data_IF_537134630924
#
_entry.id   IF_537134630924
#
_cell.length_a   1.000
_cell.length_b   1.000
_cell.length_c   1.000
_cell.angle_alpha   90.00
_cell.angle_beta   90.00
_cell.angle_gamma   90.00
#
_symmetry.space_group_name_H-M   'P 1'
#
loop_
_entity.id
_entity.type
_entity.pdbx_description
1 polymer ?
#
# COMPACT_ATOMS: atom_id res chain seq x y z
N UNK A 1 -9.44 -23.16 13.69
CA UNK A 1 -8.87 -21.97 14.39
C UNK A 1 -7.32 -21.79 14.11
N UNK A 2 -6.50 -22.30 13.78
CA UNK A 2 -5.09 -22.13 13.04
C UNK A 2 -5.15 -21.22 11.77
N UNK A 3 -5.76 -21.28 10.94
CA UNK A 3 -6.58 -20.57 9.59
C UNK A 3 -6.64 -19.50 10.01
N UNK A 4 -7.78 -19.32 10.53
CA UNK A 4 -8.11 -17.53 10.87
C UNK A 4 -6.75 -17.12 11.51
N UNK A 5 -5.93 -17.46 11.98
CA UNK A 5 -5.08 -16.37 12.74
C UNK A 5 -4.13 -16.54 11.59
N UNK A 6 -3.59 -17.15 10.65
CA UNK A 6 -2.59 -17.02 9.73
C UNK A 6 -3.32 -16.02 8.63
N UNK A 7 -4.79 -15.74 8.72
CA UNK A 7 -5.40 -15.17 7.57
C UNK A 7 -4.90 -13.86 8.41
N UNK A 8 -5.47 -13.87 9.57
CA UNK A 8 -5.10 -11.98 10.27
C UNK A 8 -4.12 -11.46 10.21
N UNK A 9 -3.16 -12.50 10.75
CA UNK A 9 -1.21 -11.67 10.35
C UNK A 9 -1.01 -11.52 9.39
N UNK A 10 -1.71 -11.85 8.60
CA UNK A 10 -1.45 -11.63 6.94
C UNK A 10 -2.01 -10.67 6.56
N UNK A 11 -2.86 -10.62 6.63
CA UNK A 11 -4.06 -8.95 7.29
C UNK A 11 -3.47 -8.12 7.56
N UNK A 12 -3.27 -8.28 9.12
CA UNK A 12 -2.04 -7.25 9.46
C UNK A 12 -1.09 -6.99 9.11
N UNK A 13 -0.79 -7.71 8.79
CA UNK A 13 0.62 -7.13 8.11
C UNK A 13 1.24 -6.71 6.59
N UNK A 14 0.11 -7.17 6.08
CA UNK A 14 -0.73 -6.45 5.12
C UNK A 14 -0.90 -4.71 5.17
N UNK A 15 -2.11 -4.42 6.02
CA UNK A 15 -2.12 -3.28 6.64
C UNK A 15 -0.39 -2.85 6.82
N UNK A 16 0.59 -2.89 7.35
CA UNK A 16 1.07 -2.29 7.90
C UNK A 16 2.63 -2.73 6.62
N UNK A 17 2.64 -3.79 5.86
CA UNK A 17 3.95 -4.00 5.05
C UNK A 17 3.66 -5.01 3.88
N UNK A 18 3.42 -4.85 2.59
CA UNK A 18 3.01 -6.08 1.82
C UNK A 18 4.45 -6.81 1.73
N UNK A 19 5.77 -6.10 1.87
CA UNK A 19 7.20 -6.98 1.23
C UNK A 19 7.42 -7.87 2.84
N UNK A 20 6.19 -7.93 3.69
CA UNK A 20 7.00 -8.59 4.95
C UNK A 20 5.39 -9.76 4.75
N UNK A 21 4.72 -9.12 4.68
CA UNK A 21 2.76 -9.64 4.50
C UNK A 21 2.99 -11.58 3.45
N UNK A 22 3.91 -11.25 2.17
CA UNK A 22 3.25 -12.21 1.25
C UNK A 22 4.52 -13.40 1.93
N UNK A 23 5.50 -12.81 1.58
CA UNK A 23 6.91 -14.27 2.64
C UNK A 23 6.24 -14.71 3.44
N UNK A 24 5.71 -14.19 4.98
CA UNK A 24 5.57 -14.51 5.82
C UNK A 24 3.85 -15.49 5.07
N UNK A 25 2.86 -15.16 4.68
CA UNK A 25 1.95 -15.95 4.42
C UNK A 25 2.45 -17.07 3.69
N UNK A 26 3.70 -17.45 2.85
CA UNK A 26 4.09 -18.62 2.59
C UNK A 26 4.91 -19.20 3.26
N UNK A 27 5.62 -18.97 4.50
CA UNK A 27 5.94 -19.21 5.58
C UNK A 27 4.86 -20.29 6.01
N UNK A 28 4.03 -19.57 6.10
CA UNK A 28 2.25 -20.04 7.05
C UNK A 28 1.97 -21.33 6.03
N UNK A 29 2.77 -21.83 4.52
CA UNK A 29 1.75 -22.96 3.52
C UNK A 29 0.52 -22.06 3.45
N UNK A 30 0.13 -21.01 3.14
CA UNK A 30 -1.27 -20.76 2.70
C UNK A 30 -0.92 -20.25 1.12
N UNK A 31 -2.24 -20.89 0.04
CA UNK A 31 -2.16 -20.35 -1.15
C UNK A 31 -1.92 -19.30 -1.53
N UNK A 32 -1.09 -19.12 -2.48
CA UNK A 32 -1.00 -17.69 -3.28
C UNK A 32 -2.05 -16.94 -2.84
N UNK A 33 -2.96 -17.45 -4.22
CA UNK A 33 -4.10 -16.73 -3.71
C UNK A 33 -4.69 -16.12 -3.07
N UNK A 34 -4.77 -16.52 -1.93
CA UNK A 34 -5.41 -16.33 -0.37
C UNK A 34 -4.28 -15.12 -0.13
N UNK A 35 -2.69 -15.43 -0.10
CA UNK A 35 -1.99 -14.54 0.52
C UNK A 35 -1.78 -13.37 -0.59
N UNK A 36 -2.19 -12.97 -1.65
CA UNK A 36 -2.21 -12.06 -2.81
C UNK A 36 -3.39 -11.17 -1.67
N UNK A 37 -4.64 -11.99 -2.03
CA UNK A 37 -6.00 -11.04 -1.70
C UNK A 37 -6.31 -10.84 -0.13
N UNK A 38 -5.52 -11.35 0.74
CA UNK A 38 -5.65 -11.07 1.94
C UNK A 38 -4.56 -9.95 2.69
N UNK A 39 -3.59 -10.31 2.18
CA UNK A 39 -2.12 -8.87 2.14
C UNK A 39 -2.59 -7.30 1.08
N UNK A 40 -3.23 -7.45 0.42
CA UNK A 40 -3.59 -6.47 -0.71
C UNK A 40 -5.00 -5.91 0.30
N UNK A 41 -6.25 -6.31 0.83
CA UNK A 41 -7.14 -6.24 1.54
C UNK A 41 -6.71 -5.90 2.78
N UNK A 42 -5.55 -6.07 3.30
CA UNK A 42 -4.94 -5.25 4.54
C UNK A 42 -4.38 -4.24 4.69
N UNK A 43 -3.52 -4.35 3.43
CA UNK A 43 -2.34 -2.93 2.73
C UNK A 43 -3.89 -1.95 2.87
N UNK A 44 -4.81 -2.04 1.52
CA UNK A 44 -6.17 -1.53 1.64
C UNK A 44 -6.46 -0.43 2.85
N UNK A 45 -7.21 -1.53 3.62
CA UNK A 45 -7.38 -1.16 5.02
C UNK A 45 -6.90 0.01 5.43
N UNK A 46 -5.43 -0.67 5.43
CA UNK A 46 -4.76 0.56 6.09
C UNK A 46 -4.33 1.59 5.56
N UNK A 47 -4.21 1.57 4.20
CA UNK A 47 -4.01 3.10 3.65
C UNK A 47 -5.87 4.30 3.73
N UNK A 48 -6.67 3.38 3.33
CA UNK A 48 -7.98 3.96 3.79
C UNK A 48 -8.29 4.45 5.15
N UNK A 49 -7.64 4.33 6.77
CA UNK A 49 -8.04 4.28 7.68
C UNK A 49 -6.52 6.02 7.88
N UNK A 50 -5.02 5.94 7.17
CA UNK A 50 -4.42 6.69 7.17
C UNK A 50 -4.89 8.01 6.51
N UNK A 51 -5.60 7.87 5.26
CA UNK A 51 -6.42 8.66 4.37
C UNK A 51 -7.44 9.90 5.27
N UNK A 52 -8.39 8.71 6.00
CA UNK A 52 -9.55 9.76 6.85
C UNK A 52 -8.32 10.47 7.90
N UNK A 53 -7.61 9.68 8.73
CA UNK A 53 -6.92 10.65 10.33
C UNK A 53 -5.94 11.60 9.36
N UNK A 54 -4.98 11.11 8.18
CA UNK A 54 -4.35 12.49 7.42
C UNK A 54 -5.13 13.40 6.99
N UNK A 55 -6.42 13.32 6.14
CA UNK A 55 -7.05 14.41 6.07
C UNK A 55 -7.95 14.98 6.97
N UNK A 56 -8.20 14.68 8.08
CA UNK A 56 -8.56 15.55 9.44
C UNK A 56 -7.45 16.38 9.84
N UNK A 57 -6.19 15.90 10.31
CA UNK A 57 -5.46 16.28 10.15
C UNK A 57 -4.78 17.41 9.55
N UNK A 58 -4.65 17.60 8.58
CA UNK A 58 -4.52 18.21 7.31
C UNK A 58 -5.19 19.42 7.13
N UNK A 59 -6.47 19.18 6.92
CA UNK A 59 -7.59 19.97 7.28
C UNK A 59 -7.70 21.30 8.60
N UNK A 60 -7.26 20.55 9.83
CA UNK A 60 -7.05 21.13 10.65
C UNK A 60 -6.01 22.07 11.20
N UNK A 61 -4.95 21.18 10.22
CA UNK A 61 -3.55 22.08 9.97
C UNK A 61 -3.39 23.50 8.88
N UNK A 62 -3.84 23.21 8.18
CA UNK A 62 -4.66 23.93 7.00
C UNK A 62 -5.59 25.05 7.05
N UNK A 63 -6.30 25.05 8.26
CA UNK A 63 -6.98 26.54 8.47
C UNK A 63 -6.35 27.46 9.71
N UNK A 64 -4.95 26.83 10.25
CA UNK A 64 -4.42 27.95 10.28
C UNK A 64 -3.11 28.37 9.87
N UNK A 65 -2.65 28.01 8.65
CA UNK A 65 -1.55 28.51 7.77
C UNK A 65 -2.69 28.80 6.29
N UNK A 66 -3.10 29.68 5.83
CA UNK A 66 -2.69 30.41 4.66
C UNK A 66 -1.58 30.65 4.02
N UNK A 67 -0.92 29.54 3.48
CA UNK A 67 0.40 29.48 2.83
C UNK A 67 -0.22 29.10 0.81
N UNK A 68 0.02 29.57 0.35
CA UNK A 68 0.07 30.33 -0.84
C UNK A 68 1.25 29.45 -1.68
N UNK A 69 0.81 28.38 -1.66
CA UNK A 69 2.22 27.32 -2.26
C UNK A 69 1.71 27.21 -3.56
N UNK A 70 3.17 27.26 -4.48
CA UNK A 70 3.35 27.53 -5.72
C UNK A 70 2.36 26.51 -7.23
N UNK A 71 1.20 27.53 -7.32
CA UNK A 71 0.18 26.23 -8.10
C UNK A 71 0.65 26.01 -9.37
N UNK A 72 2.10 26.22 -9.91
CA UNK A 72 3.11 25.51 -10.87
C UNK A 72 3.14 23.96 -10.31
N UNK A 73 3.79 23.80 -9.25
CA UNK A 73 4.18 22.47 -8.75
C UNK A 73 2.98 21.38 -8.70
N UNK A 74 1.64 22.21 -8.27
CA UNK A 74 0.92 21.26 -7.49
C UNK A 74 -0.29 21.01 -9.14
N UNK A 75 0.34 21.84 -9.64
CA UNK A 75 -0.17 21.03 -11.41
C UNK A 75 0.23 19.93 -12.24
N UNK A 76 1.78 20.08 -11.88
CA UNK A 76 2.50 18.69 -12.48
C UNK A 76 2.61 17.47 -11.65
N UNK A 77 2.55 17.66 -10.08
CA UNK A 77 2.55 16.47 -9.35
C UNK A 77 0.87 15.80 -9.61
N UNK A 78 0.16 17.37 -9.45
CA UNK A 78 -1.31 16.39 -9.57
C UNK A 78 -1.84 15.69 -10.95
N UNK A 79 -1.08 15.44 -12.13
CA UNK A 79 -1.85 14.70 -13.13
C UNK A 79 -0.53 13.44 -13.27
N UNK A 80 0.75 13.47 -12.67
CA UNK A 80 1.77 12.60 -13.28
C UNK A 80 2.14 11.93 -11.31
N UNK A 81 2.15 12.80 -10.48
CA UNK A 81 2.79 12.46 -9.33
C UNK A 81 1.99 11.42 -8.14
N UNK A 82 0.63 11.74 -8.62
CA UNK A 82 -0.32 10.95 -7.73
C UNK A 82 -0.25 9.66 -8.44
N UNK A 83 -0.32 9.18 -10.30
CA UNK A 83 0.21 7.87 -10.59
C UNK A 83 0.90 7.01 -10.23
N UNK A 84 2.35 7.92 -10.43
CA UNK A 84 3.75 7.70 -9.95
C UNK A 84 3.47 7.31 -8.44
N UNK A 85 3.39 8.16 -7.92
CA UNK A 85 3.06 7.67 -6.03
C UNK A 85 1.88 6.69 -5.73
N UNK A 86 1.57 6.55 -6.03
CA UNK A 86 0.14 5.40 -6.19
C UNK A 86 0.68 3.88 -6.99
N UNK A 87 1.43 4.09 -7.90
CA UNK A 87 1.79 2.47 -8.33
C UNK A 87 2.77 2.54 -7.51
N UNK A 88 3.98 3.33 -7.44
CA UNK A 88 5.24 3.12 -7.37
C UNK A 88 5.33 2.99 -6.04
N UNK A 89 5.06 3.78 -4.69
CA UNK A 89 4.49 3.85 -3.54
C UNK A 89 4.54 2.57 -2.48
N UNK A 90 3.55 2.04 -3.17
CA UNK A 90 3.46 0.48 -1.96
C UNK A 90 4.46 -0.59 -2.54
N UNK A 91 5.89 -0.72 -3.49
CA UNK A 91 6.55 -0.99 -4.16
C UNK A 91 7.50 -0.59 -3.20
N UNK A 92 7.78 0.28 -3.25
CA UNK A 92 9.75 1.44 -2.84
C UNK A 92 9.33 1.59 -1.31
N UNK A 93 8.05 1.76 -0.96
CA UNK A 93 7.89 2.18 0.75
C UNK A 93 6.88 1.73 1.63
N UNK A 94 6.09 1.12 0.77
CA UNK A 94 4.97 0.33 1.44
C UNK A 94 3.13 1.51 1.33
N UNK A 95 2.49 0.60 1.76
CA UNK A 95 1.28 1.65 1.03
C UNK A 95 0.76 2.59 2.48
N UNK A 96 1.13 1.83 3.47
CA UNK A 96 0.90 3.35 4.40
C UNK A 96 1.76 4.86 4.32
N UNK A 97 3.36 4.52 3.96
CA UNK A 97 3.87 5.26 3.80
C UNK A 97 3.83 6.10 2.68
N UNK A 98 3.51 5.70 1.44
CA UNK A 98 2.92 6.05 0.35
C UNK A 98 1.45 7.09 0.83
N UNK A 99 0.41 6.79 1.49
CA UNK A 99 -0.32 7.51 1.40
C UNK A 99 -0.17 8.88 2.86
N UNK A 100 0.64 8.42 3.76
CA UNK A 100 1.61 9.98 4.72
C UNK A 100 1.68 10.68 3.44
N UNK A 101 2.76 10.00 2.95
CA UNK A 101 3.59 11.44 1.44
C UNK A 101 2.41 11.80 0.72
N UNK A 102 1.23 10.90 0.37
CA UNK A 102 0.36 11.77 -0.46
C UNK A 102 -0.77 12.96 0.14
N UNK A 103 -0.68 12.40 1.24
CA UNK A 103 -1.35 13.65 2.33
C UNK A 103 -0.35 14.47 2.42
N UNK A 104 0.93 14.43 2.67
CA UNK A 104 1.57 15.64 3.12
C UNK A 104 2.31 16.37 1.88
N UNK A 105 1.96 15.90 0.61
CA UNK A 105 1.80 16.41 -0.54
C UNK A 105 0.84 17.56 -1.42
N UNK A 106 -0.10 17.14 -0.23
CA UNK A 106 -1.65 17.80 -0.23
C UNK A 106 -2.37 17.06 -1.36
N UNK A 107 -2.17 16.34 -2.08
CA UNK A 107 -2.87 15.56 -3.27
C UNK A 107 -4.53 15.04 -2.66
N UNK A 108 -5.29 15.17 -3.33
CA UNK A 108 -6.69 14.59 -3.14
C UNK A 108 -6.89 13.28 -2.79
N UNK A 109 -7.58 13.13 -1.10
CA UNK A 109 -7.88 11.80 -0.91
C UNK A 109 -8.29 10.86 -1.93
N UNK A 110 -9.18 11.18 -2.79
CA UNK A 110 -10.35 10.08 -3.51
C UNK A 110 -9.16 9.76 -4.48
N UNK A 111 -8.57 10.43 -5.38
CA UNK A 111 -7.51 10.21 -6.39
C UNK A 111 -6.50 9.51 -5.98
N UNK A 112 -5.62 9.54 -4.88
CA UNK A 112 -4.83 9.16 -4.14
C UNK A 112 -5.35 7.51 -3.84
N UNK A 113 -6.44 7.75 -3.05
CA UNK A 113 -6.88 5.95 -2.83
C UNK A 113 -7.14 5.07 -4.07
N UNK A 114 -7.49 5.66 -4.95
CA UNK A 114 -7.95 5.39 -6.48
C UNK A 114 -6.14 4.53 -6.65
N UNK A 115 -5.26 5.31 -7.50
CA UNK A 115 -4.14 4.62 -7.63
C UNK A 115 -3.43 3.84 -6.41
N UNK A 116 -3.36 4.48 -5.21
CA UNK A 116 -2.65 3.37 -4.56
C UNK A 116 -3.67 2.14 -4.16
N UNK A 117 -4.97 1.82 -4.07
CA UNK A 117 -5.27 0.68 -4.27
C UNK A 117 -4.74 -0.12 -5.59
N UNK A 118 -4.54 0.43 -7.04
CA UNK A 118 -4.50 0.20 -7.90
C UNK A 118 -2.76 -0.73 -7.79
N UNK A 119 -2.04 0.27 -7.60
CA UNK A 119 -0.71 0.25 -6.85
C UNK A 119 -0.52 -1.34 -6.12
N UNK A 120 -1.57 -1.39 -5.13
CA UNK A 120 -1.41 -2.22 -3.91
C UNK A 120 -1.91 -3.60 -4.62
N UNK A 121 -2.88 -3.74 -5.65
CA UNK A 121 -3.01 -5.02 -6.42
C UNK A 121 -2.29 -5.07 -7.26
N UNK A 122 -1.30 -4.24 -8.46
CA UNK A 122 -0.44 -4.95 -9.35
C UNK A 122 1.03 -5.20 -8.19
N UNK A 123 1.79 -4.64 -7.21
CA UNK A 123 2.22 -5.21 -6.20
C UNK A 123 2.23 -6.76 -5.48
N UNK A 124 0.92 -6.92 -4.73
CA UNK A 124 0.63 -7.84 -4.12
C UNK A 124 0.53 -8.83 -5.01
N UNK A 125 -0.02 -9.19 -6.39
CA UNK A 125 0.18 -10.10 -7.75
C UNK A 125 1.63 -10.02 -7.92
N UNK A 126 2.36 -8.98 -8.11
CA UNK A 126 3.69 -9.22 -8.36
C UNK A 126 4.44 -9.96 -7.62
N UNK A 127 4.40 -9.64 -6.13
CA UNK A 127 5.31 -10.05 -5.16
C UNK A 127 5.22 -11.13 -4.92
N UNK A 128 3.87 -11.81 -5.12
CA UNK A 128 3.41 -13.24 -4.81
C UNK A 128 3.96 -14.12 -5.86
N UNK A 129 3.76 -13.67 -7.12
CA UNK A 129 4.43 -14.63 -8.18
C UNK A 129 5.76 -14.48 -8.05
N UNK A 130 6.45 -13.38 -7.83
CA UNK A 130 7.57 -13.45 -7.69
C UNK A 130 8.66 -14.00 -6.35
N UNK A 131 7.47 -14.34 -5.40
CA UNK A 131 8.17 -15.15 -4.26
C UNK A 131 7.55 -16.28 -4.87
N UNK A 132 6.90 -16.76 -5.46
CA UNK A 132 6.47 -18.27 -5.74
C UNK A 132 7.19 -18.91 -7.09
N UNK A 133 7.67 -18.23 -7.60
CA UNK A 133 8.59 -18.62 -8.26
C UNK A 133 10.03 -19.18 -7.74
N UNK A 134 10.49 -17.81 -6.80
CA UNK A 134 11.23 -17.89 -5.88
C UNK A 134 11.65 -18.86 -5.18
N UNK A 135 10.60 -19.67 -4.75
CA UNK A 135 10.67 -20.60 -4.13
C UNK A 135 10.62 -21.96 -4.62
N UNK A 136 9.83 -21.94 -5.57
CA UNK A 136 10.27 -22.94 -6.48
C UNK A 136 11.55 -23.38 -7.19
N UNK A 137 12.29 -21.93 -7.07
CA UNK A 137 13.20 -22.17 -8.09
C UNK A 137 14.64 -22.42 -6.94
N UNK A 138 14.51 -22.62 -5.71
CA UNK A 138 15.51 -22.96 -4.58
C UNK A 138 14.96 -24.70 -4.52
N UNK A 139 13.73 -25.13 -3.90
CA UNK A 139 13.05 -26.12 -4.12
C UNK A 139 13.85 -27.37 -5.19
N UNK A 140 14.31 -26.76 -6.63
CA UNK A 140 14.59 -27.03 -7.59
C UNK A 140 16.30 -27.64 -7.46
N UNK A 141 16.99 -26.95 -6.81
CA UNK A 141 18.37 -26.57 -6.55
C UNK A 141 19.16 -27.59 -5.47
N UNK A 142 18.01 -27.43 -4.26
CA UNK A 142 18.34 -28.63 -2.60
C UNK A 142 17.76 -30.31 -3.40
#
# INVERSE_FOLDING_TARGET
MEILVKLLTVFGLGAAELWVAIPAGFVMKLPPSVIAITAASGAMLGSFIILNIGEKIRNKLLKRTKDKGNKYIHRIFDRYGIAGLGLLAPLLIGAPLGTVLGIAMGLPATRLFFWMSLGIIVCSAGLTTVTQIGLKSVWYFL
#
